data_IF_577185090257
#
_entry.id   IF_577185090257
#
_cell.length_a   1.000
_cell.length_b   1.000
_cell.length_c   1.000
_cell.angle_alpha   90.00
_cell.angle_beta   90.00
_cell.angle_gamma   90.00
#
_symmetry.space_group_name_H-M   'P 1'
#
loop_
_entity.id
_entity.type
_entity.pdbx_description
1 polymer ?
#
# COMPACT_ATOMS: atom_id res chain seq x y z
N UNK A 1 -18.03 -17.63 -44.91
CA UNK A 1 -18.88 -17.25 -44.35
C UNK A 1 -17.88 -16.42 -43.20
N UNK A 2 -17.05 -15.44 -42.95
CA UNK A 2 -16.22 -14.88 -42.07
C UNK A 2 -16.93 -13.87 -41.21
N UNK A 3 -17.10 -14.36 -39.76
CA UNK A 3 -17.37 -13.24 -38.82
C UNK A 3 -16.14 -12.93 -38.16
N UNK A 4 -15.49 -11.99 -38.20
CA UNK A 4 -14.67 -11.18 -36.79
C UNK A 4 -15.68 -11.11 -36.04
N UNK A 5 -14.78 -12.22 -34.86
CA UNK A 5 -15.20 -11.62 -33.47
C UNK A 5 -13.99 -10.52 -32.88
N UNK A 6 -15.34 -9.82 -32.70
CA UNK A 6 -14.55 -8.18 -32.43
C UNK A 6 -13.39 -8.64 -31.18
N UNK A 7 -12.39 -7.61 -31.17
CA UNK A 7 -11.83 -7.20 -30.36
C UNK A 7 -12.57 -6.45 -28.66
N UNK A 8 -12.35 -7.66 -27.58
CA UNK A 8 -13.27 -7.28 -26.77
C UNK A 8 -12.43 -6.52 -25.46
N UNK A 9 -11.63 -5.68 -25.81
CA UNK A 9 -10.84 -4.95 -24.78
C UNK A 9 -10.93 -3.37 -24.83
N UNK A 10 -12.18 -3.23 -24.70
CA UNK A 10 -12.38 -1.53 -24.55
C UNK A 10 -13.74 -1.48 -23.84
N UNK A 11 -13.00 -2.04 -22.01
CA UNK A 11 -14.03 -1.82 -21.04
C UNK A 11 -12.97 -1.10 -20.08
N UNK A 12 -12.27 0.04 -20.19
CA UNK A 12 -11.68 0.85 -19.59
C UNK A 12 -12.48 1.75 -18.91
N UNK A 13 -13.61 1.72 -17.85
CA UNK A 13 -14.01 2.70 -17.20
C UNK A 13 -12.86 2.89 -16.45
N UNK A 14 -12.83 4.53 -16.71
CA UNK A 14 -12.22 5.09 -16.45
C UNK A 14 -12.63 5.27 -14.47
N UNK A 15 -11.78 4.68 -14.09
CA UNK A 15 -11.73 4.00 -12.36
C UNK A 15 -10.63 5.29 -12.31
N UNK A 16 -10.92 6.63 -11.80
CA UNK A 16 -9.99 7.60 -11.54
C UNK A 16 -8.70 7.03 -10.63
N UNK A 17 -7.87 7.13 -11.87
CA UNK A 17 -6.80 6.95 -11.61
C UNK A 17 -5.61 7.78 -9.86
N UNK A 18 -6.88 7.28 -9.11
CA UNK A 18 -6.06 7.86 -8.04
C UNK A 18 -4.63 6.74 -7.61
N UNK A 19 -3.91 7.55 -7.31
CA UNK A 19 -2.51 7.64 -7.52
C UNK A 19 -2.56 6.42 -6.23
N UNK A 20 -1.71 5.45 -5.81
CA UNK A 20 -1.69 4.44 -4.86
C UNK A 20 -0.73 5.47 -4.25
N UNK A 21 -1.00 4.88 -2.63
CA UNK A 21 -0.27 5.83 -1.91
C UNK A 21 0.77 4.84 -1.37
N UNK A 22 2.27 4.81 -1.33
CA UNK A 22 3.07 4.02 -0.72
C UNK A 22 3.28 4.22 0.64
N UNK A 23 3.24 4.12 1.78
CA UNK A 23 3.49 3.81 3.26
C UNK A 23 4.48 2.85 3.76
N UNK A 24 5.13 3.16 4.92
CA UNK A 24 5.85 1.75 5.53
C UNK A 24 5.05 1.78 6.90
N UNK A 25 4.68 0.64 7.30
CA UNK A 25 4.54 0.25 9.06
C UNK A 25 4.46 -1.39 9.04
N UNK A 26 3.81 -1.54 10.35
CA UNK A 26 4.12 -3.18 11.09
C UNK A 26 2.93 -3.59 10.38
N UNK A 27 3.09 -4.86 9.46
CA UNK A 27 1.72 -5.85 9.41
C UNK A 27 1.42 -6.50 10.15
N UNK A 28 0.23 -6.46 11.01
CA UNK A 28 -0.65 -7.39 12.16
C UNK A 28 -0.77 -8.79 11.45
N UNK A 29 -0.33 -9.20 10.39
CA UNK A 29 -0.64 -10.61 9.76
C UNK A 29 0.57 -11.30 9.47
N UNK A 30 1.88 -10.95 9.40
CA UNK A 30 3.19 -11.53 9.57
C UNK A 30 4.28 -10.88 10.57
N UNK A 31 3.60 -9.83 10.76
CA UNK A 31 4.31 -9.54 11.94
C UNK A 31 5.54 -8.66 11.63
N UNK A 32 5.82 -8.88 10.61
CA UNK A 32 6.78 -7.50 9.75
C UNK A 32 6.70 -6.10 9.50
N UNK A 33 7.88 -5.37 9.25
CA UNK A 33 7.58 -3.86 8.80
C UNK A 33 7.57 -4.08 7.71
N UNK A 34 7.16 -3.42 6.90
CA UNK A 34 7.07 -3.60 5.08
C UNK A 34 6.14 -2.45 4.35
N UNK A 35 6.27 -1.61 3.56
CA UNK A 35 6.09 -1.24 2.45
C UNK A 35 4.10 -1.88 2.47
N UNK A 36 3.33 -0.55 2.95
CA UNK A 36 2.06 -1.26 2.10
C UNK A 36 1.43 -0.01 1.34
N UNK A 37 0.51 -0.84 -0.16
CA UNK A 37 -0.16 -0.20 -0.37
C UNK A 37 -1.67 0.18 -0.24
N UNK A 38 -1.62 1.87 -0.43
CA UNK A 38 -3.28 2.26 -0.06
C UNK A 38 -3.50 2.48 -1.40
N UNK A 39 -4.62 1.95 -2.10
CA UNK A 39 -5.32 2.17 -2.97
C UNK A 39 -6.44 2.75 -2.53
N UNK A 40 -6.91 3.77 -2.73
CA UNK A 40 -8.65 4.45 -2.38
C UNK A 40 -9.26 4.02 -3.75
N UNK A 41 -10.53 3.48 -3.18
CA UNK A 41 -11.69 3.05 -3.84
C UNK A 41 -12.74 3.48 -3.19
N UNK A 42 -13.17 4.89 -3.83
CA UNK A 42 -14.17 5.70 -2.88
C UNK A 42 -14.08 5.99 -1.80
N UNK A 43 -15.03 6.15 -0.68
CA UNK A 43 -14.85 6.29 0.80
C UNK A 43 -13.94 5.35 1.15
N UNK A 44 -13.16 4.39 0.57
CA UNK A 44 -12.41 3.57 1.63
C UNK A 44 -11.00 3.45 0.94
N UNK A 45 -10.11 2.90 1.67
CA UNK A 45 -8.85 2.78 0.83
C UNK A 45 -8.79 1.18 1.28
N UNK A 46 -8.30 0.64 -0.19
CA UNK A 46 -7.71 -0.89 0.41
C UNK A 46 -6.41 -1.25 0.37
N UNK A 47 -5.84 -1.11 1.64
CA UNK A 47 -4.47 -1.04 2.14
C UNK A 47 -3.62 -2.70 2.10
N UNK A 48 -3.23 -2.88 1.05
CA UNK A 48 -2.12 -4.19 0.75
C UNK A 48 -0.62 -4.36 1.71
N UNK A 49 -0.18 -5.22 2.19
CA UNK A 49 0.77 -5.43 2.37
C UNK A 49 1.75 -5.73 0.93
N UNK A 50 2.65 -5.27 1.40
CA UNK A 50 3.51 -5.71 -0.51
C UNK A 50 4.12 -7.20 -0.26
N UNK A 51 4.79 -7.48 1.03
CA UNK A 51 5.52 -8.75 1.41
C UNK A 51 4.27 -9.72 1.44
N UNK A 52 3.40 -9.76 2.15
CA UNK A 52 2.92 -11.47 2.49
C UNK A 52 1.37 -10.90 1.57
N UNK A 53 0.79 -9.63 0.72
CA UNK A 53 -0.59 -10.16 0.27
C UNK A 53 -1.24 -9.72 1.19
N UNK A 54 -1.44 -9.38 2.27
CA UNK A 54 -2.61 -9.23 3.32
C UNK A 54 -3.52 -7.72 3.24
N UNK A 55 -4.78 -7.64 2.88
CA UNK A 55 -5.21 -6.72 2.71
C UNK A 55 -6.49 -6.22 3.88
N UNK A 56 -6.44 -4.93 4.19
CA UNK A 56 -7.28 -4.13 5.37
C UNK A 56 -7.56 -3.31 4.58
N UNK A 57 -9.45 -3.32 5.02
CA UNK A 57 -9.81 -2.08 4.44
C UNK A 57 -10.01 -1.02 5.46
N UNK A 58 -9.60 0.21 5.01
CA UNK A 58 -9.56 1.39 5.74
C UNK A 58 -10.35 2.72 5.14
N UNK A 59 -10.66 3.22 6.44
CA UNK A 59 -11.77 4.50 5.77
C UNK A 59 -10.60 5.40 5.25
N UNK A 60 -11.31 6.32 3.68
CA UNK A 60 -10.59 7.57 3.13
C UNK A 60 -11.09 8.80 3.21
N UNK A 61 -10.36 8.81 4.68
CA UNK A 61 -10.54 10.61 5.17
C UNK A 61 -9.71 11.43 4.63
N UNK A 62 -10.04 12.42 4.46
CA UNK A 62 -8.76 14.09 4.33
C UNK A 62 -7.50 13.77 5.49
N UNK A 63 -7.64 12.84 6.45
CA UNK A 63 -6.81 12.99 7.42
C UNK A 63 -5.87 11.72 7.23
N UNK A 64 -6.30 10.46 6.70
CA UNK A 64 -5.41 9.58 6.33
C UNK A 64 -4.18 10.07 6.27
N UNK A 65 -3.62 11.09 5.29
CA UNK A 65 -2.66 11.43 4.82
C UNK A 65 -1.54 11.98 6.14
N UNK A 66 -2.17 12.44 7.30
CA UNK A 66 -1.63 12.74 8.65
C UNK A 66 -1.61 11.51 8.90
N UNK A 67 -2.20 10.12 9.57
CA UNK A 67 -2.33 8.90 9.63
C UNK A 67 -0.75 8.51 9.22
N UNK A 68 -0.20 8.81 7.96
CA UNK A 68 0.58 7.92 6.54
C UNK A 68 1.67 8.79 7.82
N UNK A 69 2.09 9.99 7.55
CA UNK A 69 3.24 10.64 8.13
C UNK A 69 2.91 10.69 9.44
N UNK A 70 2.31 10.82 10.75
CA UNK A 70 2.40 9.93 11.76
C UNK A 70 3.44 8.25 11.80
N UNK A 71 3.08 7.52 10.74
CA UNK A 71 3.30 6.34 10.88
C UNK A 71 5.25 6.77 10.61
N UNK A 72 5.39 7.26 9.28
CA UNK A 72 6.74 7.53 8.97
C UNK A 72 7.42 7.98 9.98
N UNK A 73 7.13 8.84 10.86
CA UNK A 73 7.69 9.73 11.91
C UNK A 73 8.25 9.11 12.77
N UNK A 74 7.41 8.17 13.32
CA UNK A 74 7.65 6.81 14.06
C UNK A 74 8.45 5.65 13.78
N UNK A 75 8.30 5.30 12.24
CA UNK A 75 9.52 4.55 11.75
C UNK A 75 10.80 5.62 11.68
N UNK A 76 10.69 6.80 11.50
CA UNK A 76 11.75 7.33 11.19
C UNK A 76 12.69 7.40 12.64
N UNK A 77 11.63 7.16 13.73
CA UNK A 77 12.37 7.77 15.08
C UNK A 77 13.15 5.82 14.88
N UNK A 78 12.29 5.23 14.78
CA UNK A 78 13.07 3.53 15.32
C UNK A 78 13.94 3.30 14.59
N UNK A 79 14.21 3.99 13.14
CA UNK A 79 15.22 4.11 12.10
C UNK A 79 16.85 4.54 13.53
N UNK A 80 16.75 5.09 14.21
CA UNK A 80 17.58 6.04 14.94
C UNK A 80 18.16 4.96 16.05
N UNK A 81 17.50 3.37 16.17
CA UNK A 81 17.67 2.64 17.26
C UNK A 81 17.93 1.42 16.15
N UNK A 82 17.15 1.01 15.05
CA UNK A 82 17.52 0.22 13.98
C UNK A 82 17.28 0.90 12.47
N UNK A 83 19.01 0.78 12.33
CA UNK A 83 19.47 1.46 10.83
C UNK A 83 18.73 0.45 9.91
N UNK A 84 18.43 -0.99 9.96
CA UNK A 84 17.75 -1.31 8.83
C UNK A 84 16.55 -0.97 8.18
N UNK A 85 15.82 -0.36 8.92
CA UNK A 85 14.48 0.45 8.54
C UNK A 85 14.77 1.37 7.53
N UNK A 86 16.03 1.63 6.95
CA UNK A 86 16.57 2.58 6.10
C UNK A 86 15.98 1.29 4.94
N UNK A 87 16.42 0.56 4.73
CA UNK A 87 16.84 -0.31 3.40
C UNK A 87 15.06 -0.73 3.25
N UNK A 88 14.33 -0.53 4.39
CA UNK A 88 12.50 -0.52 4.17
C UNK A 88 11.80 0.52 3.22
N UNK A 89 12.60 0.66 1.24
CA UNK A 89 12.01 1.60 0.97
C UNK A 89 11.11 1.25 -0.10
N UNK A 90 11.41 -0.35 -0.68
CA UNK A 90 10.47 -0.54 -1.59
C UNK A 90 9.67 -1.16 -1.65
N UNK A 91 8.64 -1.48 -2.72
CA UNK A 91 7.51 -2.48 -2.14
C UNK A 91 8.25 -3.66 -2.73
N UNK A 92 7.84 -4.70 -1.40
CA UNK A 92 8.41 -6.15 -0.96
C UNK A 92 9.31 -6.57 0.02
N UNK A 93 9.62 -5.08 0.48
CA UNK A 93 10.69 -5.24 1.28
C UNK A 93 10.21 -5.62 2.80
N UNK A 94 11.02 -6.12 3.57
CA UNK A 94 10.56 -6.83 4.77
C UNK A 94 11.56 -6.56 5.90
N UNK A 95 11.37 -6.18 7.38
CA UNK A 95 11.89 -6.30 8.17
C UNK A 95 11.36 -6.59 9.52
N UNK A 96 11.86 -7.49 10.23
CA UNK A 96 12.07 -8.53 11.39
C UNK A 96 12.41 -7.55 12.81
N UNK A 97 11.61 -6.45 13.06
CA UNK A 97 12.60 -6.14 14.43
C UNK A 97 12.04 -7.19 15.44
N UNK A 98 13.37 -8.08 16.24
CA UNK A 98 12.76 -8.67 17.40
C UNK A 98 12.70 -8.25 18.79
#
# INVERSE_FOLDING_TARGET
MDLPVRSFCEMTKRVKEVEPILHRQKCPACDYYTVYRAIPAGDKALDTCTHCGHQVAIEWHHEIKAVFKNTEKFLKNLEEMCPELKELKNPGDHIKLD
#
